data_IF_428602405808
#
_entry.id   IF_428602405808
#
_cell.length_a   1.000
_cell.length_b   1.000
_cell.length_c   1.000
_cell.angle_alpha   90.00
_cell.angle_beta   90.00
_cell.angle_gamma   90.00
#
_symmetry.space_group_name_H-M   'P 1'
#
loop_
_entity.id
_entity.type
_entity.pdbx_description
1 polymer ?
#
# COMPACT_ATOMS: atom_id res chain seq x y z
N UNK A 1 3.33 -1.82 -9.58
CA UNK A 1 2.10 -2.17 -8.63
C UNK A 1 0.99 -1.22 -9.02
N UNK A 2 -0.53 -1.42 -8.92
CA UNK A 2 -1.20 -0.49 -8.99
C UNK A 2 -1.58 -0.02 -7.25
N UNK A 3 -1.28 1.30 -6.90
CA UNK A 3 -1.42 1.93 -5.43
C UNK A 3 -2.87 1.81 -5.56
N UNK A 4 -3.18 1.04 -4.22
CA UNK A 4 -4.82 1.39 -4.12
C UNK A 4 -5.15 0.70 -2.53
N UNK A 5 -6.05 0.68 -2.07
CA UNK A 5 -6.06 0.58 -0.44
C UNK A 5 -7.34 -0.72 -0.31
N UNK A 6 -6.69 -1.36 0.41
CA UNK A 6 -7.64 -2.81 0.64
C UNK A 6 -8.78 -2.25 1.81
N UNK A 7 -9.92 -2.03 0.92
CA UNK A 7 -11.12 -1.34 2.04
C UNK A 7 -12.12 -2.69 2.73
N UNK A 8 -11.80 -3.88 2.56
CA UNK A 8 -12.69 -4.68 3.15
C UNK A 8 -12.14 -6.07 2.73
N UNK A 9 -11.78 -6.55 3.85
CA UNK A 9 -10.74 -7.87 4.30
C UNK A 9 -12.60 -9.07 4.33
N UNK A 10 -12.12 -10.24 3.06
CA UNK A 10 -13.53 -11.00 3.20
C UNK A 10 -13.18 -12.13 3.97
N UNK A 11 -11.59 -12.54 3.85
CA UNK A 11 -11.36 -13.83 4.15
C UNK A 11 -9.89 -13.87 5.05
N UNK A 12 -9.89 -14.73 5.97
CA UNK A 12 -8.04 -15.17 6.29
C UNK A 12 -8.09 -16.45 6.54
N UNK A 13 -7.46 -17.27 5.83
CA UNK A 13 -7.18 -18.96 5.65
C UNK A 13 -5.16 -19.17 6.02
N UNK A 14 -5.09 -19.83 6.74
CA UNK A 14 -3.83 -20.32 6.77
C UNK A 14 -3.91 -21.71 6.47
N UNK A 15 -3.00 -21.21 5.26
CA UNK A 15 -2.22 -22.34 4.32
C UNK A 15 -1.41 -23.42 4.90
N UNK A 16 -0.94 -22.63 5.37
CA UNK A 16 0.57 -23.76 6.87
C UNK A 16 1.34 -22.97 7.68
N UNK A 17 1.49 -23.96 8.28
CA UNK A 17 2.71 -23.39 9.38
C UNK A 17 4.59 -24.40 8.77
N UNK A 18 5.25 -23.50 8.59
CA UNK A 18 6.69 -23.78 8.62
C UNK A 18 7.54 -23.79 9.23
N UNK A 19 8.71 -23.84 9.20
CA UNK A 19 9.46 -23.75 10.27
C UNK A 19 10.15 -22.36 10.74
N UNK A 20 9.99 -21.23 9.68
CA UNK A 20 10.19 -19.84 9.69
C UNK A 20 9.43 -19.27 9.78
N UNK A 21 8.18 -19.33 9.80
CA UNK A 21 6.75 -19.03 9.94
C UNK A 21 5.46 -19.63 9.28
N UNK A 22 4.32 -18.55 9.47
CA UNK A 22 3.14 -19.28 8.86
C UNK A 22 2.83 -18.30 7.72
N UNK A 23 2.32 -19.22 6.96
CA UNK A 23 1.73 -18.65 5.55
C UNK A 23 -0.11 -18.73 5.30
N UNK A 24 0.01 -17.31 5.11
CA UNK A 24 -1.67 -16.87 5.12
C UNK A 24 -2.31 -16.46 3.66
N UNK A 25 -3.09 -17.43 3.02
CA UNK A 25 -4.26 -16.25 1.83
C UNK A 25 -5.06 -15.80 2.40
N UNK A 26 -4.95 -14.38 1.95
CA UNK A 26 -5.95 -13.17 1.99
C UNK A 26 -7.06 -13.21 1.09
N UNK A 27 -8.19 -12.43 1.06
CA UNK A 27 -9.14 -12.35 0.24
C UNK A 27 -9.91 -10.98 1.00
N UNK A 28 -9.56 -10.24 -0.07
CA UNK A 28 -10.11 -8.52 -0.02
C UNK A 28 -10.47 -8.20 -1.27
N UNK A 29 -11.39 -6.61 -0.86
CA UNK A 29 -11.76 -5.93 -2.34
C UNK A 29 -10.55 -4.34 -1.56
N UNK A 30 -9.75 -4.41 -3.22
CA UNK A 30 -8.91 -3.42 -3.17
C UNK A 30 -9.52 -2.39 -4.08
N UNK A 31 -9.81 -0.78 -3.94
CA UNK A 31 -10.18 0.34 -4.46
C UNK A 31 -8.45 1.05 -4.71
N UNK A 32 -8.50 0.96 -6.38
CA UNK A 32 -7.00 1.66 -6.73
C UNK A 32 -7.31 3.20 -6.00
N UNK A 33 -6.13 3.62 -6.53
CA UNK A 33 -6.15 5.09 -5.77
C UNK A 33 -5.18 5.70 -7.06
N UNK A 34 -6.25 6.98 -7.48
CA UNK A 34 -4.97 8.17 -8.24
C UNK A 34 -4.77 9.14 -7.85
N UNK A 35 -3.32 9.26 -7.48
CA UNK A 35 -2.54 9.78 -7.08
C UNK A 35 -1.64 11.19 -8.13
N UNK A 36 -2.46 12.44 -7.73
CA UNK A 36 -1.56 13.28 -8.44
C UNK A 36 -0.41 14.10 -7.08
N UNK A 37 0.79 14.43 -7.66
CA UNK A 37 1.77 15.25 -7.17
C UNK A 37 1.73 16.34 -7.70
N UNK A 38 1.92 17.13 -6.40
CA UNK A 38 2.00 18.88 -6.58
C UNK A 38 3.74 19.07 -6.08
N UNK A 39 4.09 19.59 -6.47
CA UNK A 39 5.15 20.45 -6.19
C UNK A 39 4.57 21.50 -5.43
N UNK A 40 5.09 21.96 -4.33
CA UNK A 40 4.28 23.50 -3.59
C UNK A 40 5.57 24.22 -3.48
N UNK A 41 5.60 25.43 -5.07
CA UNK A 41 6.47 26.40 -4.39
C UNK A 41 6.43 27.25 -3.15
N UNK A 42 7.38 26.92 -2.81
CA UNK A 42 7.67 28.18 -1.29
C UNK A 42 7.88 28.80 -1.56
N UNK A 43 6.77 29.87 -1.17
CA UNK A 43 6.46 31.52 -1.53
C UNK A 43 7.70 32.42 -0.54
N UNK A 44 8.68 32.61 -0.85
CA UNK A 44 9.64 32.77 0.15
C UNK A 44 9.01 34.36 0.24
N UNK A 45 8.36 34.56 1.06
CA UNK A 45 8.34 36.54 1.35
C UNK A 45 8.53 36.59 2.72
N UNK A 46 10.38 36.37 3.23
CA UNK A 46 11.15 37.24 3.80
C UNK A 46 12.08 36.47 3.72
N UNK A 47 13.42 37.60 3.42
CA UNK A 47 14.74 37.53 3.40
C UNK A 47 15.25 36.43 4.65
N UNK A 48 16.66 35.95 3.94
CA UNK A 48 17.45 34.35 4.95
C UNK A 48 16.60 33.66 5.25
N UNK A 49 16.70 32.64 4.15
CA UNK A 49 16.92 30.65 4.32
C UNK A 49 17.47 30.28 3.11
N UNK A 50 19.18 30.33 3.62
CA UNK A 50 19.90 29.12 2.71
C UNK A 50 19.00 27.80 3.18
N UNK A 51 18.61 27.50 1.85
CA UNK A 51 18.18 26.16 1.81
C UNK A 51 16.93 25.71 1.19
N UNK A 52 16.48 26.09 0.27
CA UNK A 52 15.32 25.88 -0.60
C UNK A 52 14.62 24.50 -0.60
N UNK A 53 14.45 23.89 0.42
CA UNK A 53 14.09 22.56 0.50
C UNK A 53 12.44 22.82 -0.58
N UNK A 54 12.21 21.69 -1.54
CA UNK A 54 11.29 21.90 -2.49
C UNK A 54 10.36 20.70 -1.95
N UNK A 55 9.19 21.17 -1.27
CA UNK A 55 8.35 19.29 -0.52
C UNK A 55 7.28 19.26 -1.73
N UNK A 56 7.40 17.53 -2.10
CA UNK A 56 6.35 17.41 -2.83
C UNK A 56 5.16 16.83 -2.06
N UNK A 57 3.99 17.36 -2.65
CA UNK A 57 2.67 16.55 -1.91
C UNK A 57 1.99 15.73 -2.91
N UNK A 58 1.67 14.92 -2.40
CA UNK A 58 1.20 13.45 -3.04
C UNK A 58 -0.59 13.61 -2.43
N UNK A 59 -1.71 13.74 -3.70
CA UNK A 59 -2.90 13.70 -2.85
C UNK A 59 -3.51 12.39 -3.70
N UNK A 60 -3.94 11.40 -3.10
CA UNK A 60 -4.22 10.45 -3.45
C UNK A 60 -6.29 10.74 -3.24
N UNK A 61 -6.57 9.91 -4.47
CA UNK A 61 -8.36 9.58 -4.44
C UNK A 61 -8.59 8.64 -4.49
N UNK A 62 -9.53 7.98 -3.76
CA UNK A 62 -10.59 6.49 -4.07
C UNK A 62 -11.18 6.47 -5.39
N UNK A 63 -10.71 5.74 -6.49
CA UNK A 63 -11.07 5.40 -7.49
C UNK A 63 -12.64 4.60 -7.21
N UNK A 64 -13.51 4.71 -8.39
CA UNK A 64 -14.81 4.30 -7.93
C UNK A 64 -14.82 2.51 -7.85
N UNK A 65 -13.87 1.82 -9.23
CA UNK A 65 -13.84 0.65 -8.90
C UNK A 65 -13.10 0.02 -7.97
N UNK A 66 -13.80 -1.45 -7.54
CA UNK A 66 -13.58 -2.21 -6.70
C UNK A 66 -13.62 -3.40 -7.14
N UNK A 67 -11.95 -4.10 -6.95
CA UNK A 67 -11.53 -5.07 -7.61
C UNK A 67 -11.41 -6.09 -6.50
N UNK A 68 -12.07 -7.27 -6.56
CA UNK A 68 -12.00 -8.43 -5.51
C UNK A 68 -10.54 -9.11 -5.84
N UNK A 69 -9.86 -9.15 -5.05
CA UNK A 69 -8.11 -9.84 -4.66
C UNK A 69 -8.22 -11.10 -3.80
N UNK A 70 -6.97 -11.41 -3.92
CA UNK A 70 -6.52 -12.39 -3.35
C UNK A 70 -4.71 -12.58 -2.96
N UNK A 71 -4.24 -12.41 -2.00
CA UNK A 71 -2.81 -12.39 -1.28
C UNK A 71 -2.71 -13.49 -0.57
N UNK A 72 -1.02 -13.88 -1.31
CA UNK A 72 -0.29 -15.16 -0.38
C UNK A 72 0.67 -14.19 0.51
N UNK A 73 0.34 -14.75 1.46
CA UNK A 73 1.40 -13.56 2.76
C UNK A 73 2.24 -14.49 3.67
N UNK A 74 3.22 -14.22 4.19
CA UNK A 74 3.83 -15.31 4.71
C UNK A 74 4.36 -14.25 6.17
N UNK A 75 4.52 -14.55 6.51
CA UNK A 75 4.89 -14.20 8.17
C UNK A 75 5.94 -14.99 8.95
N UNK A 76 6.67 -13.91 9.03
CA UNK A 76 8.03 -14.54 9.84
C UNK A 76 8.03 -14.01 11.21
N UNK A 77 7.94 -14.72 12.11
CA UNK A 77 7.46 -14.04 13.40
C UNK A 77 9.20 -14.11 14.53
N UNK A 78 10.09 -14.97 13.72
CA UNK A 78 10.74 -14.64 14.62
C UNK A 78 11.88 -13.04 13.73
N UNK A 79 11.69 -13.00 12.78
CA UNK A 79 11.96 -11.74 12.13
C UNK A 79 11.17 -10.39 11.78
N UNK A 80 10.14 -10.61 12.26
CA UNK A 80 8.79 -9.38 12.76
C UNK A 80 8.96 -8.95 11.59
N UNK A 81 8.54 -9.71 10.24
CA UNK A 81 8.61 -9.50 8.83
C UNK A 81 7.36 -10.38 8.39
N UNK A 82 6.68 -9.17 7.32
CA UNK A 82 5.83 -9.78 6.44
C UNK A 82 6.07 -9.80 5.06
N UNK A 83 6.11 -11.08 4.56
CA UNK A 83 6.07 -11.07 3.16
C UNK A 83 5.49 -11.35 2.25
N UNK A 84 4.78 -10.35 1.12
CA UNK A 84 3.48 -10.63 0.64
C UNK A 84 4.66 -11.07 -1.07
N UNK A 85 3.87 -12.90 -0.73
CA UNK A 85 4.55 -13.21 -1.97
C UNK A 85 3.75 -13.22 -3.61
N UNK A 86 2.48 -12.90 -3.41
CA UNK A 86 1.92 -12.67 -4.50
C UNK A 86 0.45 -12.06 -3.92
N UNK A 87 0.07 -11.24 -5.32
CA UNK A 87 -1.49 -10.34 -5.21
C UNK A 87 -1.79 -10.97 -6.57
N UNK A 88 -3.20 -11.78 -6.89
CA UNK A 88 -4.13 -11.50 -8.13
C UNK A 88 -5.36 -11.13 -7.73
N UNK A 89 -5.78 -10.46 -8.55
CA UNK A 89 -7.32 -9.61 -8.97
C UNK A 89 -8.04 -9.81 -9.88
N UNK A 90 -9.27 -10.27 -9.21
CA UNK A 90 -10.37 -9.96 -10.41
C UNK A 90 -10.29 -8.82 -11.06
N UNK A 91 -10.30 -8.72 -12.90
CA UNK A 91 -11.06 -7.70 -13.02
C UNK A 91 -12.37 -7.89 -13.63
#
# INVERSE_FOLDING_TARGET
>A
GIPGVAVRLHQVATQGTYQEGVRYLLSFDLVPLTCSSHQVPSHNNSAKAQGTTSYTSVFCIMGEAMNSCSALVFEEPAGNAIHILGIDCLH
#
